data_IF_359225498212
#
_entry.id   IF_359225498212
#
_cell.length_a   1.000
_cell.length_b   1.000
_cell.length_c   1.000
_cell.angle_alpha   90.00
_cell.angle_beta   90.00
_cell.angle_gamma   90.00
#
_symmetry.space_group_name_H-M   'P 1'
#
loop_
_entity.id
_entity.type
_entity.pdbx_description
1 polymer ?
#
# COMPACT_ATOMS: atom_id res chain seq x y z
N UNK A 1 19.93 5.48 12.68
CA UNK A 1 19.51 5.69 12.59
C UNK A 1 18.34 5.71 13.24
N UNK A 2 17.13 7.16 13.12
CA UNK A 2 16.34 6.78 14.36
C UNK A 2 15.48 5.57 14.84
N UNK A 3 15.94 4.81 15.72
CA UNK A 3 15.50 3.59 15.58
C UNK A 3 13.71 3.05 15.73
N UNK A 4 13.34 3.91 15.30
CA UNK A 4 11.46 4.16 15.18
C UNK A 4 11.07 4.15 13.87
N UNK A 5 11.42 4.19 12.87
CA UNK A 5 11.13 4.45 11.68
C UNK A 5 10.11 3.27 11.25
N UNK A 6 8.63 3.87 10.61
CA UNK A 6 7.99 2.50 10.37
C UNK A 6 7.30 1.41 11.34
N UNK A 7 7.60 1.40 12.51
CA UNK A 7 7.71 0.32 13.46
C UNK A 7 6.36 0.05 14.61
N UNK A 8 5.47 0.85 13.97
CA UNK A 8 4.37 0.54 14.72
C UNK A 8 3.22 0.47 13.08
N UNK A 9 2.46 -0.10 13.58
CA UNK A 9 0.98 -0.56 13.09
C UNK A 9 -0.06 0.18 13.44
N UNK A 10 -0.37 0.85 11.97
CA UNK A 10 -1.67 2.11 12.22
C UNK A 10 -3.13 1.24 13.02
N UNK A 11 -3.38 2.24 14.21
CA UNK A 11 -4.36 2.10 15.03
C UNK A 11 -4.26 0.65 15.80
N UNK A 12 -3.32 0.31 15.86
CA UNK A 12 -3.01 -0.90 17.17
C UNK A 12 -2.61 -0.64 18.57
N UNK A 13 -2.62 -1.38 19.66
CA UNK A 13 -2.24 -0.74 20.95
C UNK A 13 -1.05 -0.29 21.00
N UNK A 14 -0.23 -0.44 20.31
CA UNK A 14 1.28 0.24 20.18
C UNK A 14 1.00 1.32 19.28
N UNK A 15 1.17 1.00 18.48
CA UNK A 15 0.45 2.80 17.91
C UNK A 15 -0.46 3.56 18.61
N UNK A 16 -1.01 3.27 19.33
CA UNK A 16 -2.34 4.30 20.11
C UNK A 16 -1.09 4.40 21.39
N UNK A 17 -0.66 3.68 22.29
CA UNK A 17 0.15 4.11 23.25
C UNK A 17 1.57 4.98 22.74
N UNK A 18 2.02 4.91 21.43
CA UNK A 18 2.97 6.20 21.10
C UNK A 18 2.51 7.14 20.79
N UNK A 19 1.25 7.02 20.17
CA UNK A 19 0.60 8.13 19.47
C UNK A 19 -0.03 8.88 20.78
N UNK A 20 -0.36 8.54 21.90
CA UNK A 20 -1.25 8.98 23.67
C UNK A 20 0.26 9.68 24.00
N UNK A 21 2.07 9.48 23.95
CA UNK A 21 2.31 10.06 24.60
C UNK A 21 2.94 11.29 23.51
N UNK A 22 2.96 11.30 22.22
CA UNK A 22 3.21 12.77 21.71
C UNK A 22 1.67 13.13 21.59
N UNK A 23 0.58 13.05 21.39
CA UNK A 23 -0.95 13.40 22.20
C UNK A 23 -0.65 14.61 23.28
N UNK A 24 0.01 13.66 24.65
CA UNK A 24 0.43 14.21 26.11
C UNK A 24 1.26 15.62 25.23
N UNK A 25 2.29 15.64 24.85
CA UNK A 25 3.17 16.63 24.85
C UNK A 25 2.59 18.04 23.89
N UNK A 26 1.57 17.08 22.98
CA UNK A 26 1.13 18.54 22.33
C UNK A 26 0.21 19.51 22.93
N UNK A 27 -0.55 18.54 23.64
CA UNK A 27 -1.32 18.88 24.56
C UNK A 27 -0.76 20.15 25.61
N UNK A 28 0.04 19.65 26.13
CA UNK A 28 0.77 20.46 27.06
C UNK A 28 1.21 21.64 26.24
N UNK A 29 1.71 21.86 24.98
CA UNK A 29 2.55 23.25 24.14
C UNK A 29 1.45 24.09 24.16
N UNK A 30 0.14 23.51 24.04
CA UNK A 30 -0.92 24.23 23.45
C UNK A 30 -2.33 24.44 24.41
N UNK A 31 -1.88 24.25 26.05
CA UNK A 31 -2.75 23.76 26.67
C UNK A 31 -3.41 24.77 27.31
N UNK A 32 -3.15 26.29 27.43
CA UNK A 32 -4.13 27.29 27.44
C UNK A 32 -4.69 27.85 26.83
N UNK A 33 -4.38 27.55 25.28
CA UNK A 33 -5.82 27.67 24.17
C UNK A 33 -6.32 26.50 24.32
N UNK A 34 -6.40 25.32 24.63
CA UNK A 34 -6.97 24.21 24.64
C UNK A 34 -8.47 24.25 26.04
N UNK A 35 -7.54 24.95 26.77
CA UNK A 35 -8.87 25.32 27.54
C UNK A 35 -10.02 25.91 27.62
N UNK A 36 -9.98 26.71 26.07
CA UNK A 36 -11.08 27.77 25.79
C UNK A 36 -11.37 26.97 24.66
N UNK A 37 -11.13 25.51 24.19
CA UNK A 37 -11.75 25.14 23.16
C UNK A 37 -13.14 24.13 23.94
N UNK A 38 -13.64 23.76 22.87
CA UNK A 38 -15.44 23.00 23.13
C UNK A 38 -14.52 21.46 23.26
N UNK A 39 -15.39 20.33 23.95
CA UNK A 39 -15.54 19.25 24.04
C UNK A 39 -14.97 18.54 22.66
N UNK A 40 -14.37 17.96 22.52
CA UNK A 40 -14.38 17.41 20.65
C UNK A 40 -14.04 15.74 20.80
N UNK A 41 -14.69 15.42 19.91
CA UNK A 41 -13.97 13.52 19.81
C UNK A 41 -14.20 13.41 18.67
N UNK A 42 -12.51 12.65 18.36
CA UNK A 42 -12.74 12.08 16.95
C UNK A 42 -12.55 10.10 17.27
N UNK A 43 -12.85 9.56 15.85
CA UNK A 43 -12.57 8.13 16.06
C UNK A 43 -12.32 7.96 14.58
N UNK A 44 -11.09 7.14 14.29
CA UNK A 44 -11.42 6.46 13.25
C UNK A 44 -10.89 4.57 13.41
N UNK A 45 -11.84 4.34 12.31
CA UNK A 45 -12.68 2.66 12.34
C UNK A 45 -11.61 2.51 10.87
N UNK A 46 -10.64 1.40 10.70
CA UNK A 46 -9.68 1.14 10.02
C UNK A 46 -10.45 -0.74 9.87
N UNK A 47 -11.44 -0.68 8.51
CA UNK A 47 -11.45 -1.68 7.99
C UNK A 47 -10.67 -2.59 7.82
N UNK A 48 -10.83 -4.41 7.57
CA UNK A 48 -9.99 -4.85 6.97
C UNK A 48 -8.77 -5.24 7.67
N UNK A 49 -8.52 -5.51 8.88
CA UNK A 49 -7.43 -5.11 9.58
C UNK A 49 -5.99 -6.28 9.13
N UNK A 50 -4.57 -6.37 9.27
CA UNK A 50 -3.82 -7.04 8.93
C UNK A 50 -3.81 -8.13 9.30
N UNK A 51 -4.13 -9.26 8.65
CA UNK A 51 -4.22 -10.83 9.49
C UNK A 51 -3.17 -10.97 10.28
N UNK A 52 -2.04 -10.74 10.38
CA UNK A 52 -0.98 -11.26 10.83
C UNK A 52 -0.97 -10.72 12.31
N UNK A 53 -1.94 -9.55 12.71
CA UNK A 53 -2.41 -9.40 13.71
C UNK A 53 -2.74 -10.29 14.63
N UNK A 54 -3.85 -10.94 14.34
CA UNK A 54 -5.02 -11.83 14.79
C UNK A 54 -5.83 -11.22 15.63
N UNK A 55 -6.03 -9.92 15.17
CA UNK A 55 -7.36 -8.93 16.20
C UNK A 55 -8.39 -8.66 15.62
N UNK A 56 -9.04 -9.53 14.25
CA UNK A 56 -10.36 -9.68 13.75
C UNK A 56 -10.15 -8.58 12.67
N UNK A 57 -11.25 -8.13 12.34
CA UNK A 57 -11.89 -7.24 10.53
C UNK A 57 -11.40 -5.47 10.91
N UNK A 58 -11.17 -5.34 12.43
CA UNK A 58 -11.33 -3.77 13.07
C UNK A 58 -10.55 -3.30 13.39
N UNK A 59 -9.31 -2.22 13.19
CA UNK A 59 -8.51 -1.90 14.13
C UNK A 59 -9.44 -0.30 14.23
N UNK A 60 -9.41 -0.01 15.47
CA UNK A 60 -10.41 1.50 15.62
C UNK A 60 -9.10 2.14 16.71
N UNK A 61 -9.35 3.41 16.77
CA UNK A 61 -8.93 4.55 17.49
C UNK A 61 -9.36 5.61 18.19
N UNK A 62 -10.07 6.12 19.05
CA UNK A 62 -10.36 7.81 19.35
C UNK A 62 -9.94 8.36 20.28
N UNK A 63 -10.02 9.84 20.31
CA UNK A 63 -9.68 10.99 20.61
C UNK A 63 -10.62 11.59 21.38
N UNK A 64 -10.94 11.99 22.59
CA UNK A 64 -11.22 13.02 22.88
C UNK A 64 -10.83 14.22 23.55
N UNK A 65 -10.88 15.40 23.38
CA UNK A 65 -10.39 16.73 23.86
C UNK A 65 -11.50 17.36 24.75
N UNK A 66 -10.85 17.55 25.79
CA UNK A 66 -11.96 18.29 27.17
C UNK A 66 -11.05 18.94 28.19
N UNK A 67 -11.37 19.93 28.39
CA UNK A 67 -10.66 20.40 29.63
C UNK A 67 -9.29 20.99 29.33
N UNK A 68 -8.44 21.21 28.58
CA UNK A 68 -7.10 21.69 28.05
C UNK A 68 -6.65 20.07 27.81
N UNK A 69 -7.33 19.31 28.06
CA UNK A 69 -5.99 17.81 27.94
C UNK A 69 -6.80 17.09 26.66
N UNK A 70 -6.37 15.82 26.16
CA UNK A 70 -6.46 15.07 25.26
C UNK A 70 -6.41 13.44 25.86
N UNK A 71 -7.52 12.61 25.45
CA UNK A 71 -7.10 11.36 25.52
C UNK A 71 -7.20 10.30 24.13
N UNK A 72 -6.45 9.32 23.70
CA UNK A 72 -6.55 8.32 22.93
C UNK A 72 -6.24 6.98 24.02
N UNK A 73 -7.01 6.06 23.16
CA UNK A 73 -7.66 4.61 23.34
C UNK A 73 -7.74 3.82 21.98
N UNK A 74 -7.43 2.81 22.21
CA UNK A 74 -7.38 1.88 20.86
C UNK A 74 -8.96 1.30 20.84
N UNK A 75 -9.93 2.22 20.87
CA UNK A 75 -10.73 1.54 20.84
C UNK A 75 -11.89 2.23 20.02
N UNK A 76 -13.38 1.88 19.25
CA UNK A 76 -14.02 2.65 18.65
C UNK A 76 -15.03 3.61 19.49
N UNK A 77 -14.99 4.95 19.60
CA UNK A 77 -16.45 4.94 20.35
C UNK A 77 -18.06 5.20 19.80
N UNK A 78 -19.32 4.93 20.44
CA UNK A 78 -20.57 5.04 19.98
C UNK A 78 -20.31 5.91 19.27
N UNK A 79 -21.65 5.87 18.31
CA UNK A 79 -21.68 7.04 17.42
C UNK A 79 -22.33 8.42 17.73
N UNK A 80 -23.29 8.09 19.18
CA UNK A 80 -23.54 9.39 19.77
C UNK A 80 -22.72 9.92 20.41
N UNK A 81 -21.79 9.10 21.15
CA UNK A 81 -20.64 9.52 22.13
C UNK A 81 -19.29 10.53 21.03
N UNK A 82 -19.37 10.32 19.79
CA UNK A 82 -18.35 10.75 18.46
C UNK A 82 -18.60 11.98 17.51
N UNK A 83 -18.07 13.14 18.00
CA UNK A 83 -18.08 14.42 17.04
C UNK A 83 -17.96 14.09 15.89
N UNK A 84 -16.78 13.35 15.72
CA UNK A 84 -16.67 12.69 14.52
C UNK A 84 -15.79 11.69 14.39
N UNK A 85 -16.73 10.84 13.57
CA UNK A 85 -16.23 9.57 12.98
C UNK A 85 -15.87 9.33 11.57
N UNK A 86 -14.52 8.65 11.35
CA UNK A 86 -13.94 8.47 9.64
C UNK A 86 -13.27 6.85 10.01
N UNK A 87 -14.57 5.96 8.81
CA UNK A 87 -14.50 4.90 8.76
C UNK A 87 -13.92 4.44 7.53
N UNK A 88 -12.69 3.28 7.08
CA UNK A 88 -12.70 2.79 5.68
C UNK A 88 -11.58 1.93 5.47
N UNK A 89 -10.73 1.35 4.36
CA UNK A 89 -9.84 0.64 4.81
C UNK A 89 -8.84 0.79 5.09
N UNK A 90 -8.34 -0.03 6.17
CA UNK A 90 -7.19 0.41 6.91
C UNK A 90 -5.74 0.37 5.96
N UNK A 91 -6.01 -0.32 4.91
CA UNK A 91 -4.60 0.21 3.82
C UNK A 91 -4.46 1.66 3.43
N UNK A 92 -5.92 2.08 3.25
CA UNK A 92 -5.98 3.59 2.88
C UNK A 92 -5.55 4.28 4.43
N UNK A 93 -6.11 4.13 5.61
CA UNK A 93 -6.33 5.05 6.33
C UNK A 93 -4.27 4.63 7.24
N UNK A 94 -3.98 3.94 6.91
CA UNK A 94 -2.69 3.81 7.23
C UNK A 94 -1.64 4.55 6.50
N UNK A 95 -1.69 4.75 5.20
CA UNK A 95 -0.90 5.18 4.35
C UNK A 95 -1.51 6.69 4.49
N UNK A 96 -2.61 6.98 4.81
CA UNK A 96 -3.38 8.53 5.36
C UNK A 96 -2.27 9.02 6.68
N UNK A 97 -2.19 8.19 7.35
CA UNK A 97 -1.68 8.45 9.11
C UNK A 97 -0.19 8.66 8.29
N UNK A 98 0.23 8.55 7.39
CA UNK A 98 1.42 8.94 6.92
C UNK A 98 2.17 10.00 6.10
N UNK A 99 1.12 10.94 6.20
CA UNK A 99 1.08 12.05 5.37
C UNK A 99 1.52 12.69 6.44
N UNK A 100 2.79 14.06 5.87
CA UNK A 100 3.15 14.65 6.92
C UNK A 100 3.42 15.79 6.19
N UNK A 101 2.04 17.24 6.77
CA UNK A 101 1.60 17.87 7.05
C UNK A 101 2.67 19.32 7.34
N UNK A 102 3.30 19.71 8.39
CA UNK A 102 4.17 20.80 8.44
C UNK A 102 5.44 20.39 7.84
N UNK A 103 5.69 21.77 7.42
CA UNK A 103 7.10 22.02 6.54
C UNK A 103 7.01 21.48 5.44
N UNK A 104 5.93 20.70 4.43
CA UNK A 104 5.53 20.41 3.27
C UNK A 104 4.80 21.29 2.41
N UNK A 105 4.41 21.44 1.16
CA UNK A 105 3.74 22.22 0.34
C UNK A 105 1.88 21.77 1.08
N UNK A 106 1.13 22.60 1.11
CA UNK A 106 -0.33 22.53 1.35
C UNK A 106 -0.98 21.56 0.22
N UNK A 107 -0.79 22.00 -1.20
CA UNK A 107 -0.85 21.89 -2.70
C UNK A 107 -0.48 20.55 -2.45
N UNK A 108 0.34 20.02 -2.10
CA UNK A 108 1.10 18.39 -2.43
C UNK A 108 0.38 17.66 -1.08
N UNK A 109 0.40 17.51 -0.04
CA UNK A 109 -0.22 17.23 1.03
C UNK A 109 -2.28 17.16 0.49
N UNK A 110 -2.47 18.10 0.48
CA UNK A 110 -4.04 17.96 -0.01
C UNK A 110 -4.44 17.08 -0.99
N UNK A 111 -3.12 17.02 -2.24
CA UNK A 111 -3.65 16.33 -3.47
C UNK A 111 -3.23 14.21 -3.15
N UNK A 112 -2.07 14.22 -1.95
CA UNK A 112 -2.26 13.06 -1.40
C UNK A 112 -3.12 12.29 -0.68
N UNK A 113 -3.96 13.60 0.60
CA UNK A 113 -5.09 13.12 0.83
C UNK A 113 -6.33 13.07 0.09
N UNK A 114 -6.37 13.86 -1.15
CA UNK A 114 -7.44 13.85 -2.00
C UNK A 114 -7.60 12.26 -2.62
N UNK A 115 -6.06 12.12 -3.43
CA UNK A 115 -5.81 10.55 -3.67
C UNK A 115 -6.62 9.75 -2.94
N UNK A 116 -5.72 9.83 -1.28
CA UNK A 116 -6.17 8.64 -0.79
C UNK A 116 -7.49 8.36 -0.43
N UNK A 117 -8.01 9.38 0.05
CA UNK A 117 -9.44 9.37 -0.46
C UNK A 117 -10.49 9.24 -1.58
N UNK A 118 -9.73 9.49 -2.19
CA UNK A 118 -10.22 8.81 -3.91
C UNK A 118 -11.03 7.51 -4.38
N UNK A 119 -9.70 6.79 -3.37
CA UNK A 119 -9.47 5.18 -3.29
C UNK A 119 -10.20 4.05 -2.36
N UNK A 120 -11.17 4.72 -1.59
CA UNK A 120 -11.72 4.09 -0.86
C UNK A 120 -13.10 4.12 -0.89
N UNK A 121 -13.63 3.17 0.10
CA UNK A 121 -15.14 3.98 0.55
C UNK A 121 -15.13 3.99 1.60
N UNK A 122 -15.19 6.05 1.94
CA UNK A 122 -15.53 6.01 3.72
C UNK A 122 -17.08 6.11 3.73
N UNK A 123 -16.79 6.20 5.00
CA UNK A 123 -17.79 6.15 6.04
C UNK A 123 -17.57 7.72 7.05
N UNK A 124 -18.26 8.42 7.03
CA UNK A 124 -17.92 9.72 8.12
C UNK A 124 -19.13 10.05 8.37
N UNK A 125 -19.48 10.28 9.45
CA UNK A 125 -20.07 10.97 10.56
C UNK A 125 -19.70 12.34 10.93
N UNK A 126 -20.45 12.83 11.58
CA UNK A 126 -20.28 14.33 11.97
C UNK A 126 -19.54 15.25 11.32
N UNK A 127 -19.03 16.33 12.32
CA UNK A 127 -17.50 17.27 11.66
C UNK A 127 -16.74 17.49 12.32
N UNK A 128 -15.52 18.18 11.55
CA UNK A 128 -14.18 18.54 12.63
C UNK A 128 -14.60 19.61 13.23
N UNK A 129 -13.72 19.80 14.81
CA UNK A 129 -14.09 20.84 15.07
C UNK A 129 -13.98 22.17 15.12
N UNK A 130 -14.50 23.40 14.96
CA UNK A 130 -14.28 24.72 14.42
C UNK A 130 -13.38 25.04 14.93
N UNK A 131 -12.41 25.08 16.36
CA UNK A 131 -11.61 25.24 16.63
C UNK A 131 -9.97 24.97 16.29
N UNK A 132 -9.45 26.01 15.60
CA UNK A 132 -8.02 26.06 14.70
C UNK A 132 -7.11 25.14 15.98
N UNK A 133 -7.17 25.32 17.28
CA UNK A 133 -5.96 24.64 18.22
C UNK A 133 -6.50 23.36 18.22
N UNK A 134 -7.44 22.75 18.13
CA UNK A 134 -7.71 20.99 17.89
C UNK A 134 -7.23 20.63 16.74
N UNK A 135 -6.96 21.34 15.41
CA UNK A 135 -6.59 20.71 14.47
C UNK A 135 -5.39 20.99 14.44
N UNK A 136 -4.38 22.24 15.17
CA UNK A 136 -3.01 22.06 15.04
C UNK A 136 -2.38 20.93 16.04
N UNK A 137 -2.70 21.16 17.22
CA UNK A 137 -2.65 19.88 17.67
C UNK A 137 -2.57 18.09 16.79
N UNK A 138 -3.61 18.01 16.18
CA UNK A 138 -4.24 16.63 16.04
C UNK A 138 -3.10 16.82 14.70
N UNK A 139 -2.51 17.42 13.83
CA UNK A 139 -2.27 17.56 12.65
C UNK A 139 -0.33 17.18 13.51
N UNK A 140 -0.21 17.93 14.42
CA UNK A 140 1.00 17.91 14.68
C UNK A 140 1.58 16.29 15.51
N UNK A 141 0.39 15.73 16.14
CA UNK A 141 0.15 14.37 16.42
C UNK A 141 0.34 13.04 14.99
N UNK A 142 -0.04 13.39 14.30
CA UNK A 142 -0.09 13.02 12.60
C UNK A 142 1.19 12.98 12.04
N UNK A 143 1.86 14.50 12.16
CA UNK A 143 2.73 14.36 11.77
C UNK A 143 4.00 13.67 12.39
N UNK A 144 4.13 13.60 13.92
CA UNK A 144 5.19 12.84 13.96
C UNK A 144 5.19 11.30 14.62
N UNK A 145 3.46 10.93 14.06
CA UNK A 145 3.26 9.84 14.21
C UNK A 145 3.35 8.94 13.13
N UNK A 146 3.99 10.39 11.56
CA UNK A 146 3.17 9.60 10.04
C UNK A 146 5.03 8.65 10.03
N UNK A 147 6.42 9.33 10.76
CA UNK A 147 7.64 8.40 10.20
C UNK A 147 7.48 7.26 11.54
N UNK A 148 6.89 7.14 12.81
CA UNK A 148 6.79 5.57 13.24
C UNK A 148 5.76 4.92 12.11
N UNK A 149 4.64 5.08 11.63
CA UNK A 149 3.49 4.47 11.26
C UNK A 149 3.78 3.55 9.92
N UNK A 150 4.01 2.53 9.99
CA UNK A 150 4.06 1.26 9.37
C UNK A 150 3.64 1.52 7.86
N UNK A 151 3.69 1.26 6.64
CA UNK A 151 3.04 1.15 5.15
C UNK A 151 2.58 -0.19 5.51
N UNK A 152 1.02 -0.47 4.89
CA UNK A 152 0.58 -1.61 5.51
C UNK A 152 0.53 -2.82 4.44
N UNK A 153 0.76 -2.61 3.13
CA UNK A 153 1.19 -3.16 2.17
C UNK A 153 2.97 -3.02 1.71
N UNK A 154 3.88 -4.07 1.84
CA UNK A 154 5.04 -3.82 1.08
C UNK A 154 5.07 -5.17 0.09
N UNK A 155 5.90 -4.24 -0.77
CA UNK A 155 5.85 -5.29 -2.17
C UNK A 155 6.36 -6.56 -1.51
N UNK A 156 5.12 -7.27 -2.66
CA UNK A 156 5.77 -8.99 -2.85
C UNK A 156 5.82 -9.56 -1.12
N UNK A 157 5.30 -9.39 -0.17
CA UNK A 157 5.08 -9.79 0.82
C UNK A 157 3.91 -10.59 0.98
N UNK A 158 3.75 -11.66 1.71
CA UNK A 158 2.35 -12.23 2.03
C UNK A 158 1.50 -11.88 2.32
N UNK A 159 1.30 -10.76 2.25
CA UNK A 159 -0.05 -9.84 2.98
C UNK A 159 -0.28 -9.35 0.91
N UNK A 160 0.82 -8.55 0.80
CA UNK A 160 0.54 -8.48 -0.62
C UNK A 160 0.28 -9.78 -1.11
N UNK A 161 0.74 -10.68 -1.44
CA UNK A 161 0.69 -12.07 -2.04
C UNK A 161 -1.08 -12.15 -1.85
N UNK A 162 -1.61 -12.14 -0.30
CA UNK A 162 -3.03 -12.38 -0.15
C UNK A 162 -3.93 -11.79 -0.81
N UNK A 163 -4.00 -10.10 -1.15
CA UNK A 163 -4.76 -9.67 -2.61
C UNK A 163 -4.50 -10.25 -3.56
N UNK A 164 -3.39 -10.53 -3.73
CA UNK A 164 -3.07 -11.38 -5.35
C UNK A 164 -4.14 -12.20 -5.66
N UNK A 165 -3.78 -13.07 -4.54
CA UNK A 165 -4.87 -14.53 -4.56
C UNK A 165 -5.44 -14.06 -4.67
N UNK A 166 -6.98 -13.32 -3.92
CA UNK A 166 -8.20 -12.58 -4.27
C UNK A 166 -8.56 -12.50 -5.40
N UNK A 167 -7.83 -11.36 -6.08
CA UNK A 167 -7.85 -10.88 -7.23
C UNK A 167 -7.86 -11.70 -8.35
N UNK A 168 -6.99 -12.66 -8.19
CA UNK A 168 -7.07 -13.70 -9.44
C UNK A 168 -7.95 -15.00 -9.43
N UNK A 169 -8.31 -15.38 -7.76
CA UNK A 169 -9.15 -16.33 -7.79
C UNK A 169 -10.27 -16.10 -7.82
N UNK A 170 -10.56 -14.44 -7.94
CA UNK A 170 -12.41 -14.38 -8.17
C UNK A 170 -12.70 -14.17 -9.38
N UNK A 171 -11.63 -13.69 -10.07
CA UNK A 171 -11.30 -13.25 -11.73
C UNK A 171 -11.21 -14.50 -13.00
N UNK A 172 -10.93 -15.63 -11.93
CA UNK A 172 -10.69 -16.86 -12.63
C UNK A 172 -12.06 -17.62 -12.62
N UNK A 173 -12.39 -17.32 -11.84
CA UNK A 173 -13.98 -18.22 -11.11
C UNK A 173 -15.07 -17.33 -12.16
N UNK A 174 -14.83 -15.93 -12.42
CA UNK A 174 -15.84 -15.28 -13.33
C UNK A 174 -16.70 -16.14 -14.08
N UNK A 175 -17.75 -15.74 -14.45
CA UNK A 175 -18.68 -15.95 -15.64
C UNK A 175 -17.54 -15.73 -17.13
N UNK A 176 -17.00 -14.66 -16.85
CA UNK A 176 -16.02 -13.83 -17.83
C UNK A 176 -15.02 -14.59 -18.51
N UNK A 177 -14.40 -15.13 -17.65
CA UNK A 177 -13.57 -15.87 -17.71
C UNK A 177 -12.75 -17.43 -17.27
N UNK A 178 -13.62 -17.85 -16.65
CA UNK A 178 -13.52 -19.17 -15.71
C UNK A 178 -13.52 -20.14 -17.26
N UNK A 179 -14.24 -19.87 -18.03
CA UNK A 179 -14.31 -20.81 -19.53
C UNK A 179 -12.76 -20.84 -20.37
N UNK A 180 -12.56 -19.81 -20.61
CA UNK A 180 -11.57 -19.54 -21.43
C UNK A 180 -10.22 -20.17 -20.58
N UNK A 181 -10.20 -20.23 -19.29
CA UNK A 181 -8.98 -20.68 -18.62
C UNK A 181 -8.97 -22.53 -17.98
N UNK A 182 -10.21 -22.93 -18.72
CA UNK A 182 -10.75 -24.23 -18.60
C UNK A 182 -9.65 -25.03 -18.60
N UNK A 183 -9.08 -25.40 -20.05
CA UNK A 183 -8.29 -26.42 -20.21
C UNK A 183 -6.45 -26.04 -20.33
N UNK A 184 -5.92 -24.91 -19.51
CA UNK A 184 -4.80 -24.32 -18.84
C UNK A 184 -4.24 -24.68 -17.96
N UNK A 185 -2.87 -25.50 -18.42
CA UNK A 185 -1.96 -25.88 -17.28
C UNK A 185 -0.43 -25.15 -17.21
N UNK A 186 -0.30 -24.13 -16.42
CA UNK A 186 0.51 -22.95 -16.31
C UNK A 186 1.04 -22.43 -14.98
N UNK A 187 2.43 -22.14 -14.72
CA UNK A 187 2.90 -22.28 -13.60
C UNK A 187 3.55 -21.19 -13.48
N UNK A 188 3.45 -19.75 -13.60
CA UNK A 188 4.05 -18.15 -13.06
C UNK A 188 5.09 -18.21 -12.04
N UNK A 189 5.93 -17.28 -11.79
CA UNK A 189 6.85 -17.22 -10.45
C UNK A 189 7.44 -16.03 -10.58
N UNK A 190 7.34 -15.33 -9.59
CA UNK A 190 8.21 -13.60 -9.63
C UNK A 190 8.87 -14.14 -8.15
N UNK A 191 10.08 -13.97 -8.32
CA UNK A 191 11.35 -13.86 -7.15
C UNK A 191 12.27 -12.85 -6.94
N UNK A 192 12.00 -12.19 -5.88
CA UNK A 192 12.82 -11.49 -5.76
C UNK A 192 13.72 -11.26 -4.45
N UNK A 193 14.92 -11.21 -4.83
CA UNK A 193 16.29 -11.55 -3.78
C UNK A 193 16.61 -9.66 -3.20
N UNK A 194 17.42 -10.21 -2.37
CA UNK A 194 17.98 -8.69 -1.32
C UNK A 194 16.84 -7.75 -0.98
N UNK A 195 16.04 -8.64 -0.16
CA UNK A 195 14.77 -7.97 0.52
C UNK A 195 15.28 -7.28 1.98
N UNK A 196 13.94 -6.24 2.07
CA UNK A 196 14.31 -5.38 2.87
C UNK A 196 14.13 -6.04 4.25
N UNK A 197 15.22 -6.17 5.37
CA UNK A 197 15.20 -7.13 6.15
C UNK A 197 14.15 -6.31 6.98
N UNK A 198 13.38 -5.70 7.41
CA UNK A 198 12.37 -5.04 8.28
C UNK A 198 10.92 -5.83 7.58
N UNK A 199 11.29 -5.95 6.67
CA UNK A 199 10.06 -6.99 6.16
C UNK A 199 10.53 -8.67 5.47
N UNK A 200 11.28 -8.70 5.49
CA UNK A 200 11.86 -9.92 5.21
C UNK A 200 12.96 -10.69 6.28
N UNK A 201 12.80 -11.02 7.52
CA UNK A 201 14.08 -10.43 8.79
C UNK A 201 14.78 -11.49 8.48
N UNK A 202 14.37 -12.84 8.12
CA UNK A 202 15.15 -13.55 7.60
C UNK A 202 15.83 -13.89 6.33
N UNK A 203 15.72 -12.65 6.01
CA UNK A 203 16.52 -12.52 4.76
C UNK A 203 16.00 -13.37 3.35
N UNK A 204 14.25 -13.98 3.76
CA UNK A 204 13.57 -14.70 2.66
C UNK A 204 13.44 -13.73 1.35
N UNK A 205 13.11 -14.17 -0.31
CA UNK A 205 12.80 -13.76 -0.96
C UNK A 205 11.28 -13.40 -0.78
N UNK A 206 11.21 -11.95 -1.46
CA UNK A 206 9.73 -11.36 -1.63
C UNK A 206 9.36 -12.35 -3.00
N UNK A 207 8.33 -12.45 -3.43
CA UNK A 207 7.68 -13.12 -4.20
C UNK A 207 6.43 -13.17 -4.45
N UNK A 208 5.51 -14.17 -5.45
CA UNK A 208 4.59 -14.62 -5.28
C UNK A 208 4.67 -15.70 -6.53
N UNK A 209 4.12 -17.00 -6.08
CA UNK A 209 3.69 -17.90 -7.79
C UNK A 209 1.78 -18.06 -7.83
N UNK A 210 2.14 -18.33 -8.66
CA UNK A 210 0.58 -19.01 -9.78
C UNK A 210 0.39 -20.00 -10.25
N UNK A 211 -0.55 -20.93 -10.05
CA UNK A 211 -0.01 -22.45 -10.38
C UNK A 211 -1.85 -21.97 -11.36
N UNK A 212 -1.69 -22.21 -12.53
CA UNK A 212 -2.99 -22.94 -13.03
C UNK A 212 -3.25 -24.44 -13.34
N UNK A 213 -4.21 -25.11 -13.26
CA UNK A 213 -4.48 -26.67 -13.24
C UNK A 213 -5.79 -26.48 -13.76
N UNK A 214 -5.69 -27.25 -14.94
CA UNK A 214 -7.47 -27.04 -15.59
C UNK A 214 -8.48 -26.29 -15.08
N UNK A 215 -7.93 -24.85 -15.09
CA UNK A 215 -8.57 -23.52 -15.53
C UNK A 215 -9.14 -23.11 -13.22
N UNK A 216 -7.61 -23.93 -12.75
CA UNK A 216 -7.70 -23.60 -11.42
C UNK A 216 -6.59 -23.29 -10.88
N UNK A 217 -6.95 -22.09 -9.80
CA UNK A 217 -5.16 -21.30 -9.71
C UNK A 217 -5.30 -21.66 -8.14
N UNK A 218 -4.35 -21.82 -7.90
CA UNK A 218 -3.68 -21.48 -6.62
C UNK A 218 -2.26 -20.78 -6.75
N UNK A 219 -2.51 -19.86 -5.61
CA UNK A 219 -1.86 -18.79 -5.31
C UNK A 219 -0.60 -18.34 -4.11
N UNK A 220 0.29 -18.63 -4.21
CA UNK A 220 1.26 -18.35 -3.00
C UNK A 220 2.18 -17.40 -3.04
N UNK A 221 3.12 -17.43 -1.77
CA UNK A 221 3.81 -16.29 -1.71
C UNK A 221 5.42 -16.70 -1.76
N UNK A 222 6.36 -16.00 -1.84
CA UNK A 222 7.59 -16.51 -1.80
C UNK A 222 8.10 -17.18 -3.18
N UNK A 223 9.20 -18.15 -2.83
CA UNK A 223 9.71 -18.78 -4.15
C UNK A 223 8.83 -19.83 -4.48
N UNK A 224 8.90 -20.73 -5.31
CA UNK A 224 7.98 -21.18 -6.06
C UNK A 224 8.28 -22.83 -5.61
N UNK A 225 7.26 -23.64 -4.85
CA UNK A 225 7.59 -25.13 -3.69
C UNK A 225 8.21 -26.27 -4.85
N UNK A 226 9.94 -26.48 -4.61
CA UNK A 226 10.12 -27.22 -4.80
C UNK A 226 9.54 -28.57 -5.69
N UNK A 227 8.24 -29.30 -5.45
CA UNK A 227 7.23 -30.23 -5.84
C UNK A 227 6.72 -29.31 -6.58
N UNK A 228 6.88 -27.86 -7.32
CA UNK A 228 5.65 -27.51 -8.16
C UNK A 228 7.15 -26.53 -9.10
N UNK A 229 8.09 -26.93 -9.03
CA UNK A 229 9.17 -26.30 -9.93
C UNK A 229 9.29 -27.50 -11.77
N UNK A 230 10.03 -26.68 -12.41
CA UNK A 230 10.40 -26.16 -12.98
C UNK A 230 8.76 -25.02 -13.02
N UNK A 231 9.41 -23.41 -13.06
CA UNK A 231 8.25 -22.61 -13.58
C UNK A 231 7.73 -22.85 -14.94
N UNK A 232 7.09 -21.97 -15.92
CA UNK A 232 6.50 -21.88 -16.94
C UNK A 232 7.11 -20.87 -17.30
N UNK A 233 7.05 -19.33 -16.42
CA UNK A 233 7.39 -18.49 -16.68
C UNK A 233 8.00 -17.96 -15.58
N UNK A 234 9.04 -17.38 -15.15
CA UNK A 234 9.89 -16.73 -14.17
C UNK A 234 10.05 -15.65 -13.76
N UNK A 235 10.45 -14.70 -13.50
CA UNK A 235 11.13 -13.13 -13.26
C UNK A 235 11.45 -13.47 -11.95
N UNK A 236 12.94 -13.48 -12.34
CA UNK A 236 13.99 -13.31 -11.10
C UNK A 236 14.29 -12.07 -10.48
N UNK A 237 14.42 -11.21 -9.76
CA UNK A 237 15.19 -10.02 -9.93
C UNK A 237 15.94 -9.52 -8.14
N UNK A 238 16.44 -8.19 -8.16
CA UNK A 238 16.67 -7.95 -6.65
C UNK A 238 15.59 -6.73 -6.68
N UNK A 239 15.29 -7.35 -5.34
CA UNK A 239 14.28 -5.95 -4.88
C UNK A 239 13.87 -4.66 -5.19
N UNK A 240 15.47 -4.08 -4.92
CA UNK A 240 15.29 -2.61 -5.19
C UNK A 240 15.59 -2.20 -6.28
N UNK A 241 15.98 -3.12 -7.60
CA UNK A 241 16.32 -2.68 -8.94
C UNK A 241 14.79 -2.62 -9.26
N UNK A 242 13.77 -3.46 -9.13
CA UNK A 242 12.43 -3.68 -9.46
C UNK A 242 11.27 -2.62 -8.84
N UNK A 243 11.20 -2.38 -7.56
CA UNK A 243 10.40 -1.47 -6.61
C UNK A 243 9.85 -0.44 -7.86
N UNK A 244 10.56 0.58 -7.86
CA UNK A 244 10.06 1.51 -8.53
C UNK A 244 8.93 1.25 -9.68
N UNK A 245 9.02 0.17 -10.67
CA UNK A 245 8.71 -0.60 -11.74
C UNK A 245 7.05 -1.64 -10.84
N UNK A 246 7.30 -2.13 -10.30
CA UNK A 246 6.32 -2.86 -9.18
C UNK A 246 5.30 -2.37 -8.45
N UNK A 247 5.48 -0.93 -8.19
CA UNK A 247 4.46 0.21 -7.90
C UNK A 247 3.35 1.13 -8.49
N UNK A 248 4.00 1.47 -9.64
CA UNK A 248 3.49 1.73 -10.65
C UNK A 248 2.84 1.50 -11.52
N UNK A 249 1.14 2.48 -11.26
CA UNK A 249 -0.45 2.25 -11.81
C UNK A 249 -0.22 2.01 -13.36
N UNK A 250 0.02 1.45 -13.99
CA UNK A 250 0.90 1.60 -15.81
C UNK A 250 -0.42 2.37 -16.54
N UNK A 251 -2.19 1.90 -16.02
CA UNK A 251 -2.98 2.56 -16.82
C UNK A 251 -3.23 3.93 -16.99
N UNK A 252 -2.35 4.90 -15.70
CA UNK A 252 -2.41 5.97 -15.49
C UNK A 252 -1.14 7.09 -15.91
N UNK A 253 -0.46 5.99 -16.82
CA UNK A 253 0.76 6.74 -16.95
C UNK A 253 0.29 8.14 -18.59
N UNK A 254 1.20 9.04 -18.49
CA UNK A 254 1.41 9.54 -19.68
C UNK A 254 2.58 8.79 -20.60
N UNK A 255 2.72 9.74 -21.72
CA UNK A 255 3.20 9.14 -22.64
C UNK A 255 4.62 9.70 -22.01
N UNK A 256 5.60 11.01 -22.13
CA UNK A 256 6.62 10.82 -21.12
C UNK A 256 6.81 9.96 -20.09
N UNK A 257 5.89 9.40 -19.26
CA UNK A 257 6.05 8.61 -17.63
C UNK A 257 5.99 7.11 -18.51
N UNK A 258 5.21 6.95 -19.78
CA UNK A 258 5.46 5.74 -20.33
C UNK A 258 7.27 5.37 -20.74
N UNK A 259 7.71 6.72 -21.28
CA UNK A 259 9.38 6.35 -21.77
C UNK A 259 10.15 6.35 -20.76
N UNK A 260 10.01 7.08 -19.77
CA UNK A 260 10.60 7.19 -18.68
C UNK A 260 11.25 5.95 -17.56
N UNK A 261 9.32 5.21 -18.22
CA UNK A 261 9.47 4.03 -16.96
C UNK A 261 9.96 2.62 -18.24
N UNK A 262 10.31 2.94 -19.35
CA UNK A 262 10.51 2.09 -20.14
C UNK A 262 11.79 2.13 -20.34
N UNK A 263 12.80 3.01 -20.12
CA UNK A 263 13.81 3.77 -20.01
C UNK A 263 14.51 3.05 -18.81
N UNK A 264 13.98 3.34 -17.73
CA UNK A 264 14.01 2.64 -16.30
C UNK A 264 14.23 1.15 -16.87
N UNK A 265 12.96 0.09 -17.24
CA UNK A 265 12.84 -1.09 -17.40
C UNK A 265 14.07 -1.49 -18.00
N UNK A 266 14.24 -0.91 -19.01
CA UNK A 266 15.40 -1.43 -19.70
C UNK A 266 17.03 -0.95 -19.26
N UNK A 267 17.35 -0.08 -18.02
CA UNK A 267 18.07 -0.37 -17.12
C UNK A 267 18.04 -1.46 -16.20
N UNK A 268 16.70 -1.89 -15.63
CA UNK A 268 16.77 -2.54 -14.36
C UNK A 268 16.66 -3.90 -14.96
N UNK A 269 16.69 -4.59 -16.50
CA UNK A 269 16.88 -5.52 -16.85
C UNK A 269 18.01 -6.00 -17.71
N UNK A 270 18.86 -4.37 -17.50
CA UNK A 270 20.31 -4.17 -17.80
C UNK A 270 21.32 -5.36 -17.21
N UNK A 271 22.10 -6.00 -18.22
CA UNK A 271 23.44 -6.86 -17.22
C UNK A 271 24.34 -5.54 -16.86
N UNK A 272 24.33 -5.94 -15.54
CA UNK A 272 25.23 -4.63 -14.76
C UNK A 272 27.17 -5.52 -14.63
N UNK A 273 27.73 -5.03 -14.95
CA UNK A 273 29.12 -5.48 -15.14
C UNK A 273 30.07 -5.30 -14.43
N UNK A 274 29.76 -4.46 -13.41
CA UNK A 274 30.11 -4.25 -11.97
C UNK A 274 29.91 -5.29 -11.19
N UNK A 275 28.43 -5.32 -10.33
CA UNK A 275 27.99 -6.93 -10.30
C UNK A 275 28.03 -8.26 -11.16
N UNK A 276 28.56 -8.13 -12.01
CA UNK A 276 28.52 -9.60 -13.01
C UNK A 276 27.14 -10.14 -12.51
N UNK A 277 25.86 -9.73 -12.97
CA UNK A 277 24.76 -10.04 -12.85
C UNK A 277 23.32 -8.84 -13.53
N UNK A 278 22.72 -9.95 -14.07
CA UNK A 278 21.31 -9.11 -13.97
C UNK A 278 20.26 -8.59 -13.48
N UNK A 279 20.00 -7.48 -12.73
CA UNK A 279 19.34 -7.13 -11.84
C UNK A 279 17.81 -7.46 -11.72
N UNK A 280 17.76 -8.10 -13.36
CA UNK A 280 15.64 -8.57 -13.57
C UNK A 280 16.16 -9.76 -14.45
N UNK A 281 15.71 -10.67 -14.42
CA UNK A 281 15.24 -11.62 -15.85
C UNK A 281 14.49 -12.12 -15.80
N UNK A 282 13.65 -12.10 -17.10
CA UNK A 282 12.79 -13.34 -17.10
C UNK A 282 13.09 -14.75 -18.11
N UNK A 283 12.69 -15.41 -17.90
CA UNK A 283 13.42 -16.86 -17.97
C UNK A 283 12.07 -17.82 -18.33
N UNK A 284 12.00 -19.00 -18.85
CA UNK A 284 11.17 -20.03 -19.48
C UNK A 284 11.18 -21.32 -18.77
N UNK A 285 11.96 -21.51 -17.75
CA UNK A 285 12.59 -22.79 -17.43
C UNK A 285 11.93 -24.14 -17.62
N UNK A 286 10.57 -24.32 -17.73
CA UNK A 286 10.26 -25.66 -18.32
C UNK A 286 9.87 -25.71 -19.68
N UNK A 287 10.44 -24.94 -20.52
CA UNK A 287 10.29 -24.65 -21.76
C UNK A 287 8.90 -24.36 -22.60
N UNK A 288 8.08 -24.36 -22.02
CA UNK A 288 6.59 -24.67 -21.76
C UNK A 288 5.96 -22.86 -23.10
N UNK A 289 7.10 -22.14 -22.78
CA UNK A 289 6.29 -20.71 -23.62
C UNK A 289 6.13 -19.53 -22.41
N UNK A 290 5.40 -18.72 -23.53
CA UNK A 290 5.06 -17.47 -22.24
C UNK A 290 3.70 -17.69 -22.32
N UNK A 291 2.84 -17.03 -21.13
CA UNK A 291 1.71 -17.24 -20.49
C UNK A 291 0.73 -17.10 -21.60
N UNK A 292 -0.60 -18.04 -21.36
CA UNK A 292 -1.68 -18.24 -22.38
C UNK A 292 -2.26 -16.60 -22.41
N UNK A 293 -2.76 -16.22 -23.31
CA UNK A 293 -3.72 -14.84 -23.87
C UNK A 293 -4.77 -15.39 -22.61
N UNK A 294 -5.21 -16.15 -22.04
CA UNK A 294 -6.67 -16.14 -21.67
C UNK A 294 -6.52 -15.79 -20.27
N UNK A 295 -5.34 -16.86 -19.70
CA UNK A 295 -4.83 -16.41 -18.44
C UNK A 295 -3.91 -15.26 -18.14
N UNK A 296 -2.75 -14.55 -19.18
CA UNK A 296 -2.90 -13.17 -19.14
C UNK A 296 -4.10 -12.11 -18.70
N UNK A 297 -5.17 -12.59 -19.21
CA UNK A 297 -6.37 -11.60 -19.64
C UNK A 297 -7.13 -11.62 -17.71
N UNK A 298 -6.53 -12.81 -17.21
CA UNK A 298 -6.79 -12.88 -15.62
C UNK A 298 -5.83 -11.89 -14.98
N UNK A 299 -4.91 -11.86 -15.27
CA UNK A 299 -3.60 -11.18 -14.82
C UNK A 299 -3.25 -9.71 -14.92
N UNK A 300 -4.18 -9.44 -16.04
CA UNK A 300 -3.89 -8.10 -16.51
C UNK A 300 -4.52 -6.47 -16.00
N UNK A 301 -5.33 -6.80 -14.58
CA UNK A 301 -5.55 -5.55 -13.63
C UNK A 301 -4.42 -5.73 -12.56
N UNK A 302 -4.03 -6.86 -12.27
CA UNK A 302 -3.24 -7.62 -10.66
C UNK A 302 -1.94 -6.30 -10.94
N UNK A 303 -1.25 -6.17 -11.42
CA UNK A 303 -0.23 -5.01 -11.42
C UNK A 303 -0.90 -3.59 -10.80
N UNK A 304 -1.89 -3.20 -11.45
CA UNK A 304 -2.02 -1.90 -11.15
C UNK A 304 -3.09 -1.76 -9.77
N UNK A 305 -3.95 -2.81 -10.37
CA UNK A 305 -4.66 -3.32 -8.69
C UNK A 305 -4.07 -3.49 -6.99
N UNK A 306 -2.72 -3.85 -7.23
CA UNK A 306 -1.64 -4.07 -6.02
C UNK A 306 -0.36 -2.83 -6.13
N UNK A 307 -0.22 -1.96 -7.19
CA UNK A 307 0.59 -0.97 -7.12
C UNK A 307 -0.33 0.23 -6.83
N UNK A 308 -1.80 0.38 -6.57
CA UNK A 308 -2.58 1.35 -6.04
C UNK A 308 -2.43 0.99 -4.27
N UNK A 309 -1.88 -0.18 -3.94
CA UNK A 309 -1.69 -0.57 -2.86
C UNK A 309 -0.13 -0.46 -1.88
N UNK A 310 0.76 -0.25 -2.72
CA UNK A 310 2.08 -0.45 -2.90
C UNK A 310 2.39 1.12 -3.08
N UNK A 311 1.47 2.05 -3.47
CA UNK A 311 2.23 3.03 -3.90
C UNK A 311 2.21 3.95 -2.70
N UNK A 312 3.74 4.39 -2.09
CA UNK A 312 3.74 5.73 -1.02
C UNK A 312 5.28 4.71 -0.12
N UNK A 313 4.97 3.19 -0.68
CA UNK A 313 6.21 2.61 0.45
C UNK A 313 7.71 3.16 -0.37
N UNK A 314 7.91 4.37 -0.93
CA UNK A 314 9.08 4.67 -0.21
C UNK A 314 9.28 5.76 0.22
N UNK A 315 9.58 5.57 2.15
CA UNK A 315 10.26 6.62 2.89
C UNK A 315 11.81 6.64 2.18
N UNK A 316 12.15 7.73 2.60
CA UNK A 316 14.06 7.44 2.82
C UNK A 316 14.35 6.12 3.36
N UNK A 317 14.09 5.31 3.87
CA UNK A 317 14.41 4.31 4.99
C UNK A 317 15.16 2.63 4.15
N UNK A 318 15.48 3.17 2.90
CA UNK A 318 16.43 2.09 2.57
C UNK A 318 18.06 2.96 3.05
N UNK A 319 18.49 1.79 3.38
CA UNK A 319 19.98 1.64 4.11
C UNK A 319 20.95 2.35 3.21
N UNK A 320 21.66 2.38 3.70
CA UNK A 320 23.18 3.30 2.64
C UNK A 320 23.94 2.23 1.79
N UNK A 321 23.36 1.31 1.63
CA UNK A 321 23.92 0.76 0.16
C UNK A 321 22.81 0.90 -1.02
N UNK A 322 22.22 1.18 -1.31
CA UNK A 322 21.58 1.55 -2.56
C UNK A 322 22.20 3.08 -3.35
N UNK A 323 22.87 2.73 -4.52
CA UNK A 323 23.08 3.36 -5.89
C UNK A 323 21.90 4.62 -5.83
N UNK A 324 23.30 5.54 -5.49
CA UNK A 324 22.12 7.12 -5.50
C UNK A 324 21.39 7.63 -6.61
N UNK A 325 21.23 6.58 -7.59
CA UNK A 325 20.27 6.73 -8.69
C UNK A 325 18.52 6.19 -8.38
N UNK A 326 19.14 5.20 -7.24
CA UNK A 326 17.98 4.24 -6.77
C UNK A 326 17.13 5.43 -5.20
N UNK A 327 17.54 5.83 -4.86
CA UNK A 327 17.11 6.67 -4.01
C UNK A 327 16.49 7.95 -3.92
N UNK A 328 16.50 8.68 -5.38
CA UNK A 328 15.40 9.10 -5.33
C UNK A 328 14.08 9.00 -5.72
N UNK A 329 13.08 10.01 -5.37
CA UNK A 329 11.68 9.54 -5.79
C UNK A 329 11.42 10.16 -7.36
N UNK A 330 11.39 9.29 -7.94
CA UNK A 330 11.05 9.17 -10.36
C UNK A 330 9.99 10.30 -10.14
N UNK A 331 10.06 10.37 -11.73
CA UNK A 331 8.68 11.86 -11.52
C UNK A 331 7.42 10.72 -11.89
N UNK A 332 7.47 9.57 -12.50
CA UNK A 332 6.35 9.05 -12.66
C UNK A 332 5.78 8.50 -11.36
N UNK A 333 6.12 8.61 -9.75
CA UNK A 333 5.48 8.61 -8.36
C UNK A 333 4.45 9.66 -8.52
N UNK A 334 4.32 10.29 -9.45
CA UNK A 334 2.92 10.91 -9.89
C UNK A 334 2.83 12.55 -10.05
N UNK A 335 2.37 12.74 -10.88
CA UNK A 335 2.66 13.96 -12.23
C UNK A 335 1.32 15.09 -11.61
N UNK A 336 2.17 16.37 -11.57
CA UNK A 336 1.56 17.65 -10.95
C UNK A 336 0.28 17.80 -11.95
N UNK A 337 -0.30 17.55 -13.14
CA UNK A 337 -1.74 17.35 -14.21
C UNK A 337 -2.09 16.41 -14.04
N UNK A 338 -2.65 15.57 -13.38
CA UNK A 338 -3.04 14.72 -13.23
C UNK A 338 -4.56 14.90 -13.25
N UNK A 339 -5.35 14.17 -14.90
CA UNK A 339 -6.74 14.32 -14.66
C UNK A 339 -7.50 13.55 -14.27
N UNK A 340 -8.34 13.44 -13.08
CA UNK A 340 -9.05 12.85 -12.61
C UNK A 340 -10.52 12.08 -13.72
N UNK A 341 -10.80 12.54 -14.24
CA UNK A 341 -11.65 11.47 -15.25
C UNK A 341 -10.93 10.58 -16.06
N UNK A 342 -10.28 10.11 -15.94
CA UNK A 342 -9.72 9.17 -16.97
C UNK A 342 -9.83 7.12 -16.06
N UNK A 343 -10.50 7.35 -14.62
CA UNK A 343 -10.78 6.65 -13.85
C UNK A 343 -12.53 6.33 -14.65
N UNK A 344 -12.32 5.77 -15.43
CA UNK A 344 -14.36 5.35 -15.82
C UNK A 344 -14.73 4.62 -15.33
N UNK A 345 -15.15 4.90 -13.99
CA UNK A 345 -15.86 4.12 -12.80
C UNK A 345 -17.54 4.38 -12.93
N UNK A 346 -17.98 5.14 -14.72
CA UNK A 346 -19.03 5.17 -14.78
C UNK A 346 -19.48 4.02 -15.39
N UNK A 347 -18.40 3.32 -16.54
CA UNK A 347 -18.71 2.43 -17.04
C UNK A 347 -18.26 0.66 -16.77
N UNK A 348 -17.54 1.02 -15.79
CA UNK A 348 -17.22 -0.64 -15.08
C UNK A 348 -17.09 -0.67 -13.55
N UNK A 349 -17.75 -1.47 -12.54
CA UNK A 349 -17.67 -1.38 -11.29
C UNK A 349 -16.23 -1.84 -10.67
N UNK A 350 -15.98 -2.02 -9.58
CA UNK A 350 -14.58 -2.20 -8.69
C UNK A 350 -14.12 -3.48 -9.33
N UNK A 351 -14.89 -4.46 -9.67
CA UNK A 351 -13.94 -5.48 -10.14
C UNK A 351 -13.82 -5.32 -11.85
N UNK A 352 -13.96 -4.87 -12.79
CA UNK A 352 -14.07 -4.32 -13.86
C UNK A 352 -15.09 -4.70 -14.93
N UNK A 353 -16.22 -5.08 -14.36
CA UNK A 353 -17.78 -5.43 -15.15
C UNK A 353 -18.44 -4.26 -15.26
N UNK A 354 -18.53 -4.45 -16.85
CA UNK A 354 -19.73 -3.31 -17.29
C UNK A 354 -21.04 -2.58 -16.02
N UNK A 355 -21.08 -1.36 -15.93
CA UNK A 355 -22.07 -1.00 -15.09
C UNK A 355 -23.50 -0.69 -15.99
N UNK A 356 -24.45 -1.46 -15.89
CA UNK A 356 -25.90 -0.99 -16.37
C UNK A 356 -26.26 0.49 -16.40
#
# INVERSE_FOLDING_TARGET
>A
MPDSIGDLTFATQEWVDAAREVLNEECDRYREQLKSASRHSFCQVAHNAPAHLHIGNTLAYSVVFENGEGEIVAEELPDDECDMKMAGDHSLMSNMARLVFQGKDPNVTNAARNRLFSLGRWQSHGSMPPEPVLHAVWQAVNDKMAERTMPRFVFMTPEWVSSARTILTNRATSEKYRDGIRDVDFTFSEEFTHTPRYAFPDGSHGGFWVRCRQGKLIVGAGPLPEDSQPADMLTLAMYNAVIPVGRTVNANMTEEEREEQNAYTQQAFRFDKELNLRPAEQTQPSGRGTMPPELGRVFLPLHDELSKRTSGELPSDYDASIPAKWGTPQQFDRHPAYDPSLLRYDEVDIYGNALD
#
